data_IF_929549581688
#
_entry.id   IF_929549581688
#
_cell.length_a   1.000
_cell.length_b   1.000
_cell.length_c   1.000
_cell.angle_alpha   90.00
_cell.angle_beta   90.00
_cell.angle_gamma   90.00
#
_symmetry.space_group_name_H-M   'P 1'
#
loop_
_entity.id
_entity.type
_entity.pdbx_description
1 polymer ?
#
# COMPACT_ATOMS: atom_id res chain seq x y z
N UNK A 1 -40.62 5.46 -7.97
CA UNK A 1 -40.24 4.45 -9.37
C UNK A 1 -41.13 5.60 -10.18
N UNK A 2 -40.94 5.98 -11.16
CA UNK A 2 -41.50 7.58 -11.80
C UNK A 2 -42.42 5.98 -12.78
N UNK A 3 -43.44 6.45 -12.57
CA UNK A 3 -44.62 4.98 -13.33
C UNK A 3 -44.62 5.48 -14.80
N UNK A 4 -44.44 4.97 -15.88
CA UNK A 4 -44.99 5.13 -17.17
C UNK A 4 -46.51 5.68 -17.14
N UNK A 5 -46.75 6.85 -17.51
CA UNK A 5 -48.25 6.97 -17.79
C UNK A 5 -48.79 7.45 -19.06
N UNK A 6 -49.90 6.40 -19.53
CA UNK A 6 -50.06 6.53 -20.79
C UNK A 6 -51.53 7.05 -20.87
N UNK A 7 -51.54 8.34 -21.72
CA UNK A 7 -52.32 9.09 -21.11
C UNK A 7 -54.01 8.76 -22.22
N UNK A 8 -53.75 8.17 -23.12
CA UNK A 8 -54.73 7.67 -23.80
C UNK A 8 -55.27 6.07 -23.71
N UNK A 9 -56.36 5.31 -23.17
CA UNK A 9 -56.90 4.08 -23.18
C UNK A 9 -58.15 3.93 -24.59
N UNK A 10 -58.13 2.81 -24.97
CA UNK A 10 -58.78 2.84 -26.80
C UNK A 10 -59.29 1.84 -26.43
N UNK A 11 -60.88 1.64 -26.22
CA UNK A 11 -61.23 0.34 -26.47
C UNK A 11 -62.37 -0.02 -27.52
N UNK A 12 -62.84 -1.49 -27.84
CA UNK A 12 -62.88 -2.03 -29.02
C UNK A 12 -64.22 -1.19 -29.75
N UNK A 13 -64.34 -0.92 -30.39
CA UNK A 13 -64.77 -0.35 -31.78
C UNK A 13 -64.94 1.42 -31.83
N UNK A 14 -63.85 1.78 -31.13
CA UNK A 14 -63.33 2.95 -30.93
C UNK A 14 -62.32 4.00 -32.29
N UNK A 15 -62.92 4.64 -32.69
CA UNK A 15 -61.83 5.41 -33.76
C UNK A 15 -60.78 5.71 -33.14
N UNK A 16 -59.83 5.38 -33.26
CA UNK A 16 -58.51 5.62 -33.10
C UNK A 16 -57.82 7.36 -33.52
N UNK A 17 -57.84 8.25 -32.88
CA UNK A 17 -57.30 9.50 -32.89
C UNK A 17 -55.63 9.37 -33.30
N UNK A 18 -54.78 10.02 -34.35
CA UNK A 18 -53.61 9.61 -34.54
C UNK A 18 -52.67 11.01 -33.17
N UNK A 19 -53.48 11.94 -33.29
CA UNK A 19 -53.45 12.74 -31.49
C UNK A 19 -53.44 12.08 -30.41
N UNK A 20 -54.28 10.92 -30.02
CA UNK A 20 -53.99 10.28 -28.70
C UNK A 20 -53.09 8.97 -28.75
N UNK A 21 -52.84 9.04 -30.22
CA UNK A 21 -51.85 7.31 -30.52
C UNK A 21 -49.94 8.39 -30.02
N UNK A 22 -50.60 9.55 -30.75
CA UNK A 22 -49.14 10.19 -31.06
C UNK A 22 -48.40 10.85 -29.46
N UNK A 23 -49.85 11.13 -28.85
CA UNK A 23 -49.71 11.59 -27.26
C UNK A 23 -48.89 10.13 -26.05
N UNK A 24 -49.56 8.77 -26.51
CA UNK A 24 -49.24 8.07 -25.95
C UNK A 24 -47.64 7.24 -26.35
N UNK A 25 -47.45 7.30 -27.54
CA UNK A 25 -46.10 7.43 -27.93
C UNK A 25 -45.07 8.44 -27.70
N UNK A 26 -45.33 9.59 -27.11
CA UNK A 26 -44.45 11.02 -26.66
C UNK A 26 -44.40 10.19 -25.22
N UNK A 27 -45.16 9.82 -24.64
CA UNK A 27 -44.92 9.19 -23.17
C UNK A 27 -44.23 8.20 -23.15
N UNK A 28 -44.16 7.36 -23.71
CA UNK A 28 -43.40 6.19 -23.82
C UNK A 28 -42.16 6.53 -24.35
N UNK A 29 -41.89 7.55 -25.30
CA UNK A 29 -40.69 7.65 -25.13
C UNK A 29 -39.79 8.85 -24.39
N UNK A 30 -40.74 9.75 -23.95
CA UNK A 30 -40.29 10.87 -22.34
C UNK A 30 -39.72 9.43 -21.57
N UNK A 31 -40.73 8.32 -21.01
CA UNK A 31 -39.82 7.39 -19.97
C UNK A 31 -39.09 6.78 -20.61
N UNK A 32 -38.31 6.51 -21.65
CA UNK A 32 -37.35 5.86 -22.16
C UNK A 32 -36.12 6.62 -21.75
N UNK A 33 -36.36 7.65 -22.56
CA UNK A 33 -35.05 8.90 -22.25
C UNK A 33 -34.78 9.30 -21.16
N UNK A 34 -35.81 9.39 -20.34
CA UNK A 34 -35.37 9.69 -18.54
C UNK A 34 -34.46 8.19 -17.92
N UNK A 35 -35.57 7.17 -18.33
CA UNK A 35 -34.70 5.98 -18.01
C UNK A 35 -32.95 5.80 -18.46
N UNK A 36 -32.89 6.32 -19.85
CA UNK A 36 -31.81 5.99 -20.41
C UNK A 36 -30.19 7.04 -19.34
N UNK A 37 -31.57 8.30 -19.15
CA UNK A 37 -30.65 9.56 -18.27
C UNK A 37 -30.48 9.16 -16.99
N UNK A 38 -31.20 7.61 -16.33
CA UNK A 38 -31.24 7.78 -15.45
C UNK A 38 -32.05 8.44 -14.18
N UNK A 39 -32.77 9.34 -14.39
CA UNK A 39 -33.47 9.82 -13.81
C UNK A 39 -34.91 9.07 -12.95
N UNK A 40 -35.38 7.93 -13.52
CA UNK A 40 -36.56 7.21 -12.84
C UNK A 40 -35.80 6.02 -12.47
N UNK A 41 -34.91 5.81 -11.78
CA UNK A 41 -34.02 4.73 -10.60
C UNK A 41 -34.58 5.47 -9.28
N UNK A 42 -35.60 5.09 -8.45
CA UNK A 42 -35.54 5.36 -6.74
C UNK A 42 -34.04 4.68 -6.55
N UNK A 43 -34.06 5.23 -5.01
CA UNK A 43 -32.58 4.58 -4.26
C UNK A 43 -33.14 2.90 -3.67
N UNK A 44 -31.87 2.29 -4.12
CA UNK A 44 -32.10 0.83 -4.21
C UNK A 44 -32.80 0.25 -5.07
N UNK A 45 -33.29 1.07 -6.10
CA UNK A 45 -34.06 0.09 -7.66
C UNK A 45 -33.24 -0.90 -8.10
N UNK A 46 -31.68 -0.42 -8.35
CA UNK A 46 -30.76 -1.39 -8.96
C UNK A 46 -30.03 -2.92 -7.70
N UNK A 47 -30.19 -3.86 -7.67
CA UNK A 47 -29.67 -4.57 -6.44
C UNK A 47 -28.85 -5.45 -7.51
N UNK A 48 -28.12 -6.41 -6.55
CA UNK A 48 -26.67 -6.91 -6.88
C UNK A 48 -27.32 -7.55 -7.85
N UNK A 49 -28.28 -8.30 -8.43
CA UNK A 49 -28.58 -9.41 -8.99
C UNK A 49 -29.10 -8.52 -10.26
N UNK A 50 -29.30 -7.37 -10.47
CA UNK A 50 -29.23 -6.26 -11.79
C UNK A 50 -28.33 -6.42 -12.44
N UNK A 51 -26.71 -6.37 -11.97
CA UNK A 51 -25.10 -5.79 -12.14
C UNK A 51 -24.75 -7.15 -12.55
N UNK A 52 -24.56 -7.47 -13.71
CA UNK A 52 -23.92 -8.51 -13.92
C UNK A 52 -22.33 -8.68 -13.20
N UNK A 53 -21.16 -9.96 -13.21
CA UNK A 53 -20.37 -10.04 -12.61
C UNK A 53 -19.04 -9.34 -13.82
N UNK A 54 -18.64 -8.27 -13.14
CA UNK A 54 -17.65 -7.63 -13.69
C UNK A 54 -18.18 -6.84 -14.66
N UNK A 55 -19.65 -6.26 -14.92
CA UNK A 55 -20.37 -5.18 -15.02
C UNK A 55 -19.72 -3.71 -15.28
N UNK A 56 -19.13 -3.48 -13.63
CA UNK A 56 -18.45 -1.93 -13.40
C UNK A 56 -17.20 -2.61 -12.97
N UNK A 57 -16.21 -1.74 -14.40
CA UNK A 57 -14.70 -1.89 -14.66
C UNK A 57 -14.43 -0.48 -13.78
N UNK A 58 -12.97 -1.04 -13.61
CA UNK A 58 -12.17 0.72 -13.35
C UNK A 58 -12.82 1.65 -13.56
N UNK A 59 -12.77 1.87 -15.27
CA UNK A 59 -13.10 3.15 -16.68
C UNK A 59 -14.34 3.77 -16.17
N UNK A 60 -15.52 2.95 -15.37
CA UNK A 60 -16.47 2.88 -15.36
C UNK A 60 -16.76 3.69 -14.12
N UNK A 61 -15.70 3.94 -13.01
CA UNK A 61 -15.81 4.63 -11.90
C UNK A 61 -15.23 5.93 -11.97
N UNK A 62 -15.75 7.05 -12.04
CA UNK A 62 -15.04 7.95 -12.43
C UNK A 62 -14.08 8.51 -11.16
N UNK A 63 -13.10 9.02 -11.69
CA UNK A 63 -12.24 9.94 -10.44
C UNK A 63 -12.82 9.85 -9.35
N UNK A 64 -12.90 9.90 -7.92
CA UNK A 64 -13.34 10.45 -6.87
C UNK A 64 -14.97 10.15 -6.58
N UNK A 65 -15.46 9.40 -7.86
CA UNK A 65 -16.78 8.53 -7.27
C UNK A 65 -16.94 7.73 -6.07
N UNK A 66 -15.88 7.05 -5.67
CA UNK A 66 -15.85 6.23 -4.66
C UNK A 66 -15.45 7.37 -3.39
N UNK A 67 -16.32 7.68 -2.45
CA UNK A 67 -15.34 8.30 -1.45
C UNK A 67 -15.71 7.53 0.19
N UNK A 68 -14.91 8.18 1.11
CA UNK A 68 -14.84 7.22 2.27
C UNK A 68 -16.29 6.87 2.48
N UNK A 69 -17.50 8.07 2.53
CA UNK A 69 -18.84 8.01 3.16
C UNK A 69 -19.40 6.32 2.57
N UNK A 70 -18.54 6.02 1.27
CA UNK A 70 -19.91 4.99 0.49
C UNK A 70 -19.04 3.42 0.19
N UNK A 71 -17.87 3.55 1.21
CA UNK A 71 -17.06 2.55 1.65
C UNK A 71 -17.53 2.31 3.45
N UNK A 72 -18.03 1.32 3.59
CA UNK A 72 -18.79 0.39 4.33
C UNK A 72 -17.48 0.34 5.72
N UNK A 73 -17.85 0.63 6.24
CA UNK A 73 -16.75 0.60 7.86
C UNK A 73 -16.35 -0.78 7.80
N UNK A 74 -16.67 -1.76 7.60
CA UNK A 74 -16.44 -3.03 7.13
C UNK A 74 -16.27 -3.91 6.19
N UNK A 75 -15.79 -2.85 5.12
CA UNK A 75 -15.24 -3.46 4.13
C UNK A 75 -13.82 -4.63 3.94
N UNK A 76 -13.71 -5.83 4.12
CA UNK A 76 -12.83 -6.75 4.31
C UNK A 76 -12.54 -6.73 2.54
N UNK A 77 -11.02 -5.99 2.47
CA UNK A 77 -10.49 -5.93 1.08
C UNK A 77 -9.20 -7.11 1.49
N UNK A 78 -9.37 -8.47 0.47
CA UNK A 78 -8.49 -9.56 1.22
C UNK A 78 -7.22 -9.39 0.41
N UNK A 79 -7.25 -8.57 -0.68
CA UNK A 79 -5.59 -8.46 -1.17
C UNK A 79 -5.71 -7.07 -1.42
N UNK A 80 -5.52 -5.97 -0.36
CA UNK A 80 -5.69 -3.97 -0.98
C UNK A 80 -4.06 -3.73 -1.78
N UNK A 81 -4.45 -3.70 -2.91
CA UNK A 81 -3.26 -2.64 -3.43
C UNK A 81 -3.51 -1.34 -2.83
N UNK A 82 -3.25 -0.92 -1.78
CA UNK A 82 -2.93 0.41 -1.26
C UNK A 82 -2.18 1.18 -1.68
N UNK A 83 -1.38 1.44 -3.15
CA UNK A 83 -0.25 2.05 -3.13
C UNK A 83 0.27 2.97 -2.67
N UNK A 84 0.76 4.04 -2.84
CA UNK A 84 1.43 4.75 -1.36
C UNK A 84 0.40 5.62 -0.91
N UNK A 85 -0.13 5.06 0.07
CA UNK A 85 -1.21 5.48 0.82
C UNK A 85 -0.46 7.39 1.62
N UNK A 86 -0.87 8.25 1.04
CA UNK A 86 -0.88 9.59 1.52
C UNK A 86 -1.86 9.99 2.25
N UNK A 87 -1.79 9.73 3.59
CA UNK A 87 -2.74 9.46 4.93
C UNK A 87 -2.13 10.12 6.19
N UNK A 88 -2.46 10.68 7.24
CA UNK A 88 -1.84 11.57 8.27
C UNK A 88 -1.75 9.79 8.99
N UNK A 89 -2.44 9.08 9.16
CA UNK A 89 -2.12 7.50 9.74
C UNK A 89 -2.84 6.37 9.52
N UNK A 90 -2.00 5.48 9.04
CA UNK A 90 -2.74 4.07 8.66
C UNK A 90 -3.22 3.65 10.41
N UNK A 91 -4.15 3.48 10.96
CA UNK A 91 -4.61 2.99 12.34
C UNK A 91 -5.19 1.71 11.92
N UNK A 92 -3.84 0.80 12.08
CA UNK A 92 -4.08 -1.29 11.99
C UNK A 92 -4.36 -1.25 13.37
N UNK A 93 -5.53 -1.85 13.95
CA UNK A 93 -5.59 -2.23 15.10
C UNK A 93 -4.59 -3.78 14.97
N UNK A 94 -4.23 -4.51 14.13
CA UNK A 94 -3.80 -5.48 14.15
C UNK A 94 -2.28 -5.52 12.81
N UNK A 95 -1.97 -4.64 12.29
CA UNK A 95 -0.44 -4.59 11.86
C UNK A 95 0.03 -5.89 11.64
N UNK A 96 0.27 -6.75 11.32
CA UNK A 96 1.61 -7.69 10.99
C UNK A 96 2.63 -6.83 10.03
N UNK A 97 3.82 -6.20 11.36
CA UNK A 97 4.58 -5.74 10.97
C UNK A 97 5.32 -6.60 10.66
N UNK A 98 5.94 -6.89 9.78
CA UNK A 98 7.16 -8.25 8.52
C UNK A 98 7.74 -7.79 10.16
N UNK A 99 8.52 -9.09 10.35
CA UNK A 99 9.18 -8.96 11.37
C UNK A 99 10.34 -8.97 10.84
N UNK A 100 11.36 -8.18 11.01
CA UNK A 100 12.54 -8.02 10.54
C UNK A 100 13.31 -9.56 9.93
N UNK A 101 13.70 -9.58 8.84
CA UNK A 101 14.59 -11.19 8.18
C UNK A 101 15.28 -10.64 8.84
N UNK A 102 16.12 -12.53 9.16
CA UNK A 102 17.49 -12.36 9.28
C UNK A 102 18.38 -12.55 8.20
N UNK A 103 19.46 -11.78 8.02
CA UNK A 103 20.26 -12.29 7.13
C UNK A 103 21.95 -12.63 7.15
N UNK A 104 21.86 -14.45 7.38
CA UNK A 104 23.65 -14.58 8.28
C UNK A 104 24.35 -14.57 7.21
N UNK A 105 25.56 -13.90 7.67
CA UNK A 105 26.95 -13.58 6.97
C UNK A 105 28.19 -14.74 7.50
N UNK A 106 28.70 -15.26 7.15
CA UNK A 106 29.79 -15.67 7.03
C UNK A 106 31.06 -15.34 6.76
N UNK A 107 30.92 -14.69 6.03
CA UNK A 107 32.20 -13.27 5.55
C UNK A 107 32.16 -11.94 5.50
N UNK A 108 33.34 -11.15 5.26
CA UNK A 108 33.02 -9.61 5.22
C UNK A 108 31.95 -9.54 4.05
N UNK A 109 31.38 -8.31 4.42
CA UNK A 109 30.07 -7.95 3.63
C UNK A 109 29.86 -6.76 3.44
N UNK A 110 29.42 -6.12 2.47
CA UNK A 110 28.85 -4.87 2.31
C UNK A 110 27.57 -4.41 2.36
N UNK A 111 26.67 -3.84 2.71
CA UNK A 111 25.32 -3.45 3.26
C UNK A 111 24.99 -2.98 1.35
N UNK A 112 23.96 -3.58 1.13
CA UNK A 112 23.15 -3.44 -0.14
C UNK A 112 21.73 -2.76 0.15
N UNK A 113 21.04 -2.16 -0.61
CA UNK A 113 19.90 -1.56 0.25
C UNK A 113 18.28 -2.37 0.53
N UNK A 114 18.51 -3.72 -0.18
CA UNK A 114 17.51 -4.93 0.55
C UNK A 114 17.79 -4.69 1.96
N UNK A 115 18.86 -4.68 2.85
CA UNK A 115 19.71 -4.53 4.12
C UNK A 115 18.45 -3.38 4.84
N UNK A 116 17.74 -2.67 4.44
CA UNK A 116 17.07 -1.74 5.19
C UNK A 116 16.34 -2.36 6.19
N UNK A 117 15.94 -2.06 7.25
CA UNK A 117 15.10 -2.77 8.11
C UNK A 117 15.31 -4.05 8.64
N UNK A 118 16.37 -4.76 8.69
CA UNK A 118 16.70 -6.15 8.70
C UNK A 118 18.17 -6.18 9.74
N UNK A 119 18.07 -7.63 9.95
CA UNK A 119 18.69 -7.48 10.92
C UNK A 119 20.23 -8.63 10.18
N UNK A 120 20.97 -8.62 10.43
CA UNK A 120 22.70 -8.62 9.51
C UNK A 120 23.13 -9.99 11.02
N UNK A 121 23.12 -11.00 11.09
CA UNK A 121 24.17 -11.92 12.05
C UNK A 121 25.40 -12.33 11.31
N UNK A 122 26.77 -11.85 11.76
CA UNK A 122 27.88 -12.28 12.00
C UNK A 122 28.08 -13.59 12.33
N UNK A 123 28.02 -14.60 11.55
CA UNK A 123 28.34 -16.30 11.87
C UNK A 123 29.41 -16.70 11.41
N UNK A 124 30.27 -16.50 11.67
CA UNK A 124 31.77 -16.78 11.87
C UNK A 124 32.72 -17.15 12.92
N UNK A 125 33.20 -17.86 12.92
CA UNK A 125 34.20 -17.94 14.00
C UNK A 125 35.92 -17.09 13.50
N UNK A 126 35.55 -16.61 12.24
CA UNK A 126 36.35 -15.98 11.89
C UNK A 126 36.21 -14.54 11.59
N UNK A 127 37.03 -13.23 11.86
CA UNK A 127 36.57 -12.26 11.56
C UNK A 127 35.99 -11.47 11.02
N UNK A 128 34.48 -11.05 11.03
CA UNK A 128 33.77 -10.43 9.63
C UNK A 128 33.95 -8.92 9.95
N UNK A 129 33.85 -8.07 8.95
CA UNK A 129 33.72 -7.07 8.80
C UNK A 129 32.59 -6.51 7.90
N UNK A 130 31.09 -5.97 8.58
CA UNK A 130 30.31 -5.08 7.71
C UNK A 130 30.95 -4.08 7.37
N UNK A 131 30.60 -3.46 6.05
CA UNK A 131 31.20 -2.61 4.95
C UNK A 131 30.35 -1.39 5.00
N UNK A 132 29.96 -0.06 5.18
CA UNK A 132 28.85 0.69 4.54
C UNK A 132 29.47 1.40 3.44
N UNK A 133 28.79 1.11 2.55
CA UNK A 133 28.69 1.57 1.11
C UNK A 133 28.18 3.19 1.12
N UNK A 134 29.23 3.88 -0.25
CA UNK A 134 28.95 5.37 -0.15
C UNK A 134 27.29 5.26 -0.46
N UNK A 135 26.83 6.75 -0.59
CA UNK A 135 25.87 6.90 -0.80
C UNK A 135 25.27 7.01 -2.36
N UNK A 136 26.44 7.31 -3.08
CA UNK A 136 26.06 7.04 -4.78
C UNK A 136 26.33 5.84 -5.41
N UNK A 137 26.83 4.88 -4.56
CA UNK A 137 26.72 3.59 -4.90
C UNK A 137 25.29 2.35 -4.22
N UNK A 138 25.09 3.12 -2.98
CA UNK A 138 23.98 2.40 -2.29
C UNK A 138 23.17 4.12 -1.60
N UNK A 139 22.08 4.15 -2.41
CA UNK A 139 21.36 5.14 -1.62
C UNK A 139 20.22 4.77 -0.61
N UNK A 140 20.67 4.12 0.68
CA UNK A 140 19.75 4.17 1.84
C UNK A 140 18.87 5.86 2.21
N UNK A 141 17.54 5.33 2.64
CA UNK A 141 16.83 6.53 3.06
C UNK A 141 17.73 6.94 4.39
N UNK A 142 17.42 8.25 4.76
CA UNK A 142 17.57 9.00 5.84
C UNK A 142 16.75 8.32 7.08
N UNK A 143 17.83 8.19 8.03
CA UNK A 143 16.70 7.29 9.04
C UNK A 143 16.61 5.59 8.99
N UNK A 144 17.24 4.76 8.01
CA UNK A 144 17.67 3.18 7.41
C UNK A 144 18.07 3.59 8.70
N UNK A 145 17.50 1.85 9.51
CA UNK A 145 18.45 1.06 10.23
C UNK A 145 18.32 -0.27 10.24
N UNK A 146 19.52 -0.58 10.58
CA UNK A 146 20.27 -2.07 10.41
C UNK A 146 20.39 -2.32 11.83
N UNK A 147 20.24 -3.73 11.84
CA UNK A 147 20.51 -4.40 13.44
C UNK A 147 21.94 -5.47 13.08
N UNK A 148 22.89 -5.02 13.78
CA UNK A 148 24.26 -6.19 13.42
C UNK A 148 24.10 -7.01 14.87
N UNK A 149 24.14 -8.88 15.12
CA UNK A 149 24.66 -9.50 15.51
C UNK A 149 25.64 -10.45 16.08
N UNK A 150 26.68 -10.17 16.36
CA UNK A 150 27.52 -11.07 16.65
C UNK A 150 27.04 -12.14 17.17
N UNK A 151 26.45 -12.95 16.13
CA UNK A 151 25.95 -14.96 16.19
C UNK A 151 27.40 -15.52 16.87
N UNK A 152 28.54 -15.30 16.59
CA UNK A 152 29.56 -16.75 16.15
C UNK A 152 30.43 -15.78 17.31
N UNK A 153 31.71 -16.89 17.43
CA UNK A 153 32.55 -16.26 18.39
C UNK A 153 33.89 -15.42 18.06
N UNK A 154 33.84 -15.43 16.10
CA UNK A 154 34.32 -14.27 15.53
C UNK A 154 34.76 -12.89 15.75
N UNK A 155 35.39 -11.90 15.65
CA UNK A 155 34.92 -10.66 15.79
C UNK A 155 34.29 -10.06 14.78
N UNK A 156 33.67 -9.07 15.35
CA UNK A 156 32.39 -8.68 14.24
C UNK A 156 32.57 -7.00 14.90
N UNK A 157 33.05 -6.06 13.58
CA UNK A 157 33.15 -4.35 13.30
C UNK A 157 32.32 -4.23 12.17
N UNK A 158 32.14 -3.03 12.34
CA UNK A 158 31.43 -2.11 11.09
C UNK A 158 32.51 -0.98 10.65
N UNK A 159 32.69 -0.63 9.31
CA UNK A 159 33.67 0.30 8.97
C UNK A 159 33.00 1.00 7.87
N UNK A 160 33.67 2.17 7.41
CA UNK A 160 32.49 2.59 6.64
C UNK A 160 33.84 2.89 5.73
N UNK A 161 33.04 2.34 3.94
CA UNK A 161 34.26 2.54 3.43
C UNK A 161 34.77 4.08 2.50
N UNK A 162 35.93 4.53 2.55
CA UNK A 162 36.36 5.86 2.32
C UNK A 162 35.23 6.82 2.00
N UNK A 163 35.39 7.72 2.67
CA UNK A 163 34.20 8.85 2.12
C UNK A 163 32.66 8.79 2.97
N UNK A 164 32.55 7.55 3.88
CA UNK A 164 31.87 7.45 5.14
C UNK A 164 31.95 7.61 6.47
N UNK A 165 31.64 8.06 6.90
CA UNK A 165 31.86 8.23 8.52
C UNK A 165 31.04 7.20 9.14
N UNK A 166 31.05 7.05 10.23
CA UNK A 166 30.37 5.88 11.30
C UNK A 166 30.91 6.02 12.52
N UNK A 167 29.77 6.70 12.98
CA UNK A 167 30.32 7.61 14.31
C UNK A 167 29.59 6.47 15.74
N UNK A 168 30.92 6.10 16.53
CA UNK A 168 30.24 4.90 18.02
C UNK A 168 31.38 5.29 18.64
N UNK A 169 30.48 5.01 20.42
CA UNK A 169 31.32 5.02 21.20
C UNK A 169 30.84 4.05 22.07
N UNK A 170 31.93 3.50 22.62
CA UNK A 170 33.61 3.50 22.60
C UNK A 170 34.15 3.04 21.44
N UNK A 171 34.36 1.99 20.56
CA UNK A 171 34.47 1.91 18.62
C UNK A 171 33.44 1.80 18.11
N UNK A 172 33.77 0.56 16.96
CA UNK A 172 33.06 0.18 16.06
C UNK A 172 33.07 -1.64 16.03
N UNK A 173 33.67 -2.14 17.38
CA UNK A 173 33.75 -3.24 17.35
C UNK A 173 32.27 -3.87 17.80
N UNK A 174 31.68 -5.06 17.90
CA UNK A 174 30.82 -5.62 18.79
C UNK A 174 31.37 -6.38 19.94
N UNK A 175 31.38 -6.32 21.07
CA UNK A 175 32.52 -6.52 22.58
C UNK A 175 32.34 -8.04 22.41
N UNK A 176 31.40 -8.87 22.38
CA UNK A 176 31.31 -10.37 22.49
C UNK A 176 30.15 -10.76 21.64
N UNK A 177 30.58 -12.53 21.66
CA UNK A 177 29.25 -13.24 20.66
C UNK A 177 27.85 -12.62 21.45
N UNK A 178 27.08 -12.72 20.85
CA UNK A 178 25.74 -12.12 21.21
C UNK A 178 25.21 -10.98 21.58
N UNK A 179 26.23 -9.64 21.48
CA UNK A 179 26.58 -8.30 21.34
C UNK A 179 25.66 -7.85 20.32
N UNK A 180 24.78 -6.96 20.06
CA UNK A 180 24.48 -6.35 19.43
C UNK A 180 24.20 -4.74 19.35
N UNK A 181 24.52 -4.08 17.75
CA UNK A 181 24.49 -3.25 17.90
C UNK A 181 23.51 -2.64 16.56
N UNK A 182 23.32 -1.41 16.48
CA UNK A 182 21.69 -0.97 15.24
C UNK A 182 22.90 0.50 14.58
N UNK A 183 23.00 0.15 13.49
CA UNK A 183 23.66 1.37 12.39
C UNK A 183 22.41 2.06 12.14
N UNK A 184 22.05 3.32 12.51
CA UNK A 184 21.58 4.28 12.08
C UNK A 184 21.84 5.25 11.07
N UNK A 185 21.41 5.75 9.37
CA UNK A 185 21.65 6.75 8.45
C UNK A 185 21.38 8.18 8.86
N UNK A 186 22.05 8.92 9.24
CA UNK A 186 21.83 9.73 10.03
C UNK A 186 21.82 11.17 8.45
N UNK A 187 22.58 11.09 7.60
CA UNK A 187 22.70 12.12 6.75
C UNK A 187 23.95 11.12 5.38
N UNK A 188 23.67 11.76 4.33
CA UNK A 188 24.70 11.29 3.18
C UNK A 188 26.11 11.11 3.65
N UNK A 189 26.30 9.73 3.34
CA UNK A 189 27.73 9.09 3.85
C UNK A 189 28.13 9.04 5.27
N UNK A 190 26.51 9.51 6.34
CA UNK A 190 26.82 10.09 8.09
C UNK A 190 26.11 8.44 8.29
N UNK A 191 26.63 8.05 9.14
CA UNK A 191 25.98 7.18 9.89
C UNK A 191 26.63 6.85 11.73
N UNK A 192 25.45 6.39 12.39
CA UNK A 192 25.93 6.25 13.71
C UNK A 192 25.54 4.76 14.24
N UNK A 193 26.71 3.97 14.59
CA UNK A 193 26.43 2.41 15.23
C UNK A 193 26.36 2.87 17.05
N UNK A 194 25.13 2.24 17.78
CA UNK A 194 25.06 2.09 19.02
C UNK A 194 24.40 0.44 19.55
N UNK A 195 25.04 0.18 20.66
CA UNK A 195 25.27 -0.69 21.22
C UNK A 195 26.24 -0.91 22.04
N UNK A 196 26.25 -2.64 22.20
CA UNK A 196 27.01 -3.53 22.96
C UNK A 196 28.70 -3.01 22.08
N UNK A 197 29.05 -1.94 22.48
CA UNK A 197 30.19 -1.72 21.53
C UNK A 197 31.68 -1.75 22.57
N UNK A 198 32.85 -2.07 21.78
CA UNK A 198 34.07 -2.14 22.11
C UNK A 198 35.37 -1.02 21.26
N UNK A 199 35.98 -1.08 21.82
CA UNK A 199 37.20 0.09 21.39
C UNK A 199 37.84 -1.05 20.30
#
# INVERSE_FOLDING_TARGET
MATLNIPNTFTTGQVIDASQMNANFTSVKAFAENLSAGANFDAGAINTEDIAPAAITADKIATGAVTTNKIAASVALTTPNIGAATGASLNCTNAVIDHPATNSRVANYTLVLADDGIIIETNSTSAIIISVPLESSVAFPIGTKITIIRANTGAASVAGVSGVTVNATPGLNLRAQWSAATLLKRAANTWILMGDLSS
#
